data_IF_326345812767
#
_entry.id   IF_326345812767
#
_cell.length_a   1.000
_cell.length_b   1.000
_cell.length_c   1.000
_cell.angle_alpha   90.00
_cell.angle_beta   90.00
_cell.angle_gamma   90.00
#
_symmetry.space_group_name_H-M   'P 1'
#
loop_
_entity.id
_entity.type
_entity.pdbx_description
1 polymer ?
#
# COMPACT_ATOMS: atom_id res chain seq x y z
N UNK A 1 3.62 16.95 -1.07
CA UNK A 1 2.71 16.15 0.03
C UNK A 1 3.51 15.28 -0.06
N UNK A 2 3.37 14.69 1.10
CA UNK A 2 3.81 13.57 1.88
C UNK A 2 2.87 12.48 1.41
N UNK A 3 3.25 11.40 1.76
CA UNK A 3 2.58 9.95 0.73
C UNK A 3 1.62 9.81 2.42
N UNK A 4 1.92 10.28 3.51
CA UNK A 4 1.18 10.06 4.35
C UNK A 4 -0.06 10.92 4.65
N UNK A 5 0.24 11.83 4.20
CA UNK A 5 -1.33 12.83 4.14
C UNK A 5 -2.00 12.47 3.04
N UNK A 6 -1.91 11.79 1.96
CA UNK A 6 -3.10 10.63 0.96
C UNK A 6 -3.72 9.27 1.90
N UNK A 7 -2.58 8.98 2.38
CA UNK A 7 -3.11 7.89 3.06
C UNK A 7 -4.07 8.26 4.41
N UNK A 8 -4.11 9.41 5.38
CA UNK A 8 -5.43 10.51 5.78
C UNK A 8 -6.75 9.84 5.30
N UNK A 9 -7.09 9.96 4.51
CA UNK A 9 -8.75 9.47 3.54
C UNK A 9 -8.52 7.67 3.91
N UNK A 10 -8.20 7.33 4.67
CA UNK A 10 -8.02 5.85 4.67
C UNK A 10 -8.55 5.89 6.11
N UNK A 11 -9.30 4.94 6.19
CA UNK A 11 -10.03 4.65 7.69
C UNK A 11 -8.92 4.42 8.85
N UNK A 12 -8.70 4.89 10.11
CA UNK A 12 -7.49 4.94 11.30
C UNK A 12 -7.34 2.46 10.94
N UNK A 13 -8.28 1.82 10.66
CA UNK A 13 -7.85 0.27 10.65
C UNK A 13 -6.77 0.62 9.19
N UNK A 14 -7.05 0.66 8.45
CA UNK A 14 -6.24 0.68 7.53
C UNK A 14 -5.00 1.67 7.16
N UNK A 15 -4.70 2.70 7.63
CA UNK A 15 -3.78 3.18 8.47
C UNK A 15 -2.75 2.41 9.32
N UNK A 16 -3.46 1.36 10.49
CA UNK A 16 -2.50 0.50 10.92
C UNK A 16 -2.38 -0.64 10.49
N UNK A 17 -3.06 -1.02 9.75
CA UNK A 17 -2.76 -2.40 9.28
C UNK A 17 -1.21 -1.62 7.90
N UNK A 18 -1.79 -0.87 7.15
CA UNK A 18 -0.01 -0.23 6.50
C UNK A 18 1.12 -0.06 7.27
N UNK A 19 0.64 0.41 8.75
CA UNK A 19 2.09 0.65 9.33
C UNK A 19 2.54 -0.34 9.89
N UNK A 20 1.72 -1.37 10.47
CA UNK A 20 2.15 -2.99 10.79
C UNK A 20 3.07 -3.97 10.08
N UNK A 21 2.29 -3.71 8.51
CA UNK A 21 2.93 -4.17 7.32
C UNK A 21 4.05 -4.10 6.80
N UNK A 22 4.70 -2.59 6.90
CA UNK A 22 5.65 -1.48 6.44
C UNK A 22 6.97 -2.19 7.83
N UNK A 23 6.46 -2.48 8.80
CA UNK A 23 7.32 -2.73 10.09
C UNK A 23 8.02 -4.15 10.05
N UNK A 24 6.84 -5.18 9.64
CA UNK A 24 6.56 -6.75 8.93
C UNK A 24 8.13 -6.34 8.18
N UNK A 25 7.60 -5.55 7.13
CA UNK A 25 8.77 -6.19 6.09
C UNK A 25 10.07 -5.13 6.23
N UNK A 26 10.30 -4.74 7.61
CA UNK A 26 11.62 -3.95 7.51
C UNK A 26 11.99 -2.68 6.65
N UNK A 27 10.78 -2.28 6.23
CA UNK A 27 10.89 -0.90 5.21
C UNK A 27 11.00 0.42 6.23
N UNK A 28 12.36 0.70 5.60
CA UNK A 28 12.77 1.98 5.84
C UNK A 28 11.83 2.98 5.48
N UNK A 29 12.01 4.37 6.20
CA UNK A 29 11.11 5.40 5.89
C UNK A 29 11.63 6.06 4.49
N UNK A 30 12.77 5.88 4.43
CA UNK A 30 13.71 6.66 3.12
C UNK A 30 14.08 5.96 1.54
N UNK A 31 13.38 4.22 2.00
CA UNK A 31 13.95 3.22 1.01
C UNK A 31 13.02 1.83 0.95
N UNK A 32 12.37 1.75 0.22
CA UNK A 32 11.66 0.48 -0.67
C UNK A 32 11.82 0.51 -1.41
N UNK A 33 12.77 -0.88 -1.48
CA UNK A 33 12.74 -1.81 -2.99
C UNK A 33 11.36 -2.12 -3.40
N UNK A 34 11.40 -2.32 -4.81
CA UNK A 34 10.09 -2.68 -5.25
C UNK A 34 9.89 -4.17 -5.94
N UNK A 35 10.35 -5.06 -4.73
CA UNK A 35 9.87 -6.04 -4.20
C UNK A 35 9.30 -6.28 -3.18
N UNK A 36 9.87 -5.15 -1.82
CA UNK A 36 9.06 -4.30 -0.35
C UNK A 36 7.86 -3.93 -1.28
N UNK A 37 7.93 -3.15 -1.91
CA UNK A 37 6.43 -2.60 -2.56
C UNK A 37 5.19 -3.35 -2.93
N UNK A 38 5.87 -4.22 -3.64
CA UNK A 38 4.68 -5.51 -3.90
C UNK A 38 4.58 -5.96 -3.20
N UNK A 39 5.60 -6.60 -1.96
CA UNK A 39 5.40 -7.32 -0.69
C UNK A 39 4.14 -6.78 0.25
N UNK A 40 3.96 -5.18 0.04
CA UNK A 40 3.61 -4.44 1.13
C UNK A 40 1.95 -4.38 0.28
N UNK A 41 1.83 -4.05 -0.57
CA UNK A 41 0.49 -4.41 -1.20
C UNK A 41 -0.11 -5.57 -1.24
N UNK A 42 0.45 -6.13 -1.45
CA UNK A 42 -0.22 -7.83 -1.49
C UNK A 42 -0.56 -8.54 0.23
N UNK A 43 -0.02 -7.83 0.80
CA UNK A 43 -0.57 -8.33 3.05
C UNK A 43 -1.06 -7.24 2.97
N UNK A 44 -1.16 -5.75 2.29
CA UNK A 44 -2.26 -5.10 3.02
C UNK A 44 -3.69 -5.23 2.99
N UNK A 45 -3.70 -5.82 1.10
CA UNK A 45 -4.73 -6.09 0.54
C UNK A 45 -5.15 -7.16 1.18
N UNK A 46 -4.55 -8.21 1.08
CA UNK A 46 -5.00 -9.55 1.93
C UNK A 46 -5.38 -9.03 3.33
N UNK A 47 -4.73 -8.78 4.49
CA UNK A 47 -5.13 -8.04 5.64
C UNK A 47 -6.84 -6.92 5.65
N UNK A 48 -6.85 -5.82 4.82
CA UNK A 48 -7.79 -5.26 4.49
C UNK A 48 -9.15 -6.11 3.91
N UNK A 49 -9.20 -6.92 3.53
CA UNK A 49 -10.19 -7.79 2.82
C UNK A 49 -10.83 -8.84 4.25
N UNK A 50 -9.56 -9.06 5.33
CA UNK A 50 -10.32 -9.87 6.10
C UNK A 50 -10.90 -8.41 7.32
N UNK A 51 -11.10 -7.51 6.97
CA UNK A 51 -11.73 -6.34 8.17
C UNK A 51 -12.49 -5.50 7.28
N UNK A 52 -12.95 -5.68 5.50
CA UNK A 52 -13.75 -4.60 5.25
C UNK A 52 -14.04 -5.00 3.61
N UNK A 53 -13.85 -6.31 3.79
CA UNK A 53 -14.40 -7.28 2.46
C UNK A 53 -13.50 -7.07 1.60
N UNK A 54 -14.11 -8.20 -0.20
CA UNK A 54 -13.23 -7.86 -1.22
C UNK A 54 -12.99 -6.29 -1.44
N UNK A 55 -13.92 -5.45 -1.49
CA UNK A 55 -14.61 -4.48 -1.94
C UNK A 55 -13.93 -3.13 -1.61
N UNK A 56 -13.56 -3.20 -0.25
CA UNK A 56 -12.89 -1.91 0.99
C UNK A 56 -11.23 -2.44 0.68
N UNK A 57 -10.77 -3.78 0.23
CA UNK A 57 -9.60 -4.34 -0.50
C UNK A 57 -9.11 -3.21 -1.53
N UNK A 58 -10.31 -3.40 -2.27
CA UNK A 58 -9.54 -3.28 -3.52
C UNK A 58 -9.49 -1.81 -3.68
N UNK A 59 -10.24 -0.39 -2.92
CA UNK A 59 -10.41 0.37 -3.22
C UNK A 59 -8.67 1.26 -2.68
N UNK A 60 -7.93 0.32 -1.24
CA UNK A 60 -7.27 0.77 -1.05
C UNK A 60 -5.91 0.23 -1.95
N UNK A 61 -5.91 -0.88 -2.43
CA UNK A 61 -5.18 -1.40 -3.05
C UNK A 61 -4.66 0.11 -4.19
N UNK A 62 -5.57 0.58 -5.13
CA UNK A 62 -5.80 1.26 -6.13
C UNK A 62 -5.18 2.29 -5.74
N UNK A 63 -5.62 3.13 -4.22
CA UNK A 63 -4.85 3.86 -4.16
C UNK A 63 -3.40 3.86 -3.67
N UNK A 64 -2.76 2.47 -3.29
CA UNK A 64 -1.34 2.18 -2.72
C UNK A 64 -0.98 2.59 -4.50
N UNK A 65 -1.61 1.56 -5.38
CA UNK A 65 -0.32 1.39 -6.31
C UNK A 65 -0.47 2.85 -7.08
N UNK A 66 -1.53 3.45 -7.28
CA UNK A 66 -1.57 5.08 -7.70
C UNK A 66 -0.03 6.04 -7.12
N UNK A 67 0.28 5.58 -5.81
CA UNK A 67 0.76 6.53 -5.04
C UNK A 67 2.79 5.87 -5.22
N UNK A 68 2.14 4.50 -5.16
CA UNK A 68 3.94 3.70 -5.61
C UNK A 68 3.77 3.86 -7.30
N UNK A 69 3.20 4.06 -8.29
CA UNK A 69 3.44 4.37 -9.38
C UNK A 69 3.80 5.91 -9.95
N UNK A 70 3.41 6.80 -8.61
CA UNK A 70 4.20 8.17 -8.89
C UNK A 70 5.48 8.41 -8.56
N UNK A 71 6.09 6.94 -7.58
CA UNK A 71 7.48 7.31 -6.94
C UNK A 71 8.38 6.52 -8.48
N UNK A 72 7.41 5.15 -8.76
CA UNK A 72 8.72 4.12 -9.23
C UNK A 72 7.87 3.88 -10.40
N UNK A 73 7.25 4.28 -11.74
CA UNK A 73 6.74 4.61 -12.90
C UNK A 73 6.89 2.97 -13.59
N UNK A 74 8.18 3.31 -13.41
CA UNK A 74 8.72 1.62 -14.76
C UNK A 74 8.38 0.45 -14.19
N UNK A 75 8.48 0.02 -12.85
CA UNK A 75 7.94 -0.81 -12.15
C UNK A 75 6.76 -1.49 -12.03
N UNK A 76 5.79 -0.61 -11.77
CA UNK A 76 4.29 -0.50 -11.47
C UNK A 76 3.67 -0.18 -12.87
N UNK A 77 4.17 0.02 -13.80
CA UNK A 77 3.65 0.17 -14.74
C UNK A 77 2.73 -1.61 -15.29
N UNK A 78 3.85 -2.14 -14.76
CA UNK A 78 3.91 -3.59 -15.37
C UNK A 78 2.93 -4.32 -14.68
N UNK A 79 1.70 -4.13 -13.37
CA UNK A 79 0.98 -4.64 -12.51
C UNK A 79 -0.22 -4.55 -13.28
N UNK A 80 -0.58 -4.26 -14.36
CA UNK A 80 -1.53 -4.24 -15.22
C UNK A 80 -3.00 -3.93 -14.71
N UNK A 81 -3.17 -2.59 -14.11
CA UNK A 81 -4.51 -2.10 -13.97
C UNK A 81 -3.93 -0.28 -14.63
#
# INVERSE_FOLDING_TARGET
MAIEEQLFRLSPVTRSVIQHQISELGISKDFMTPKQADALVKRVTSALTLFLGPSGAEQAKGIMLRELRKRAPDHFASMGL
#
